data_IF_350024318403
#
_entry.id   IF_350024318403
#
_cell.length_a   1.000
_cell.length_b   1.000
_cell.length_c   1.000
_cell.angle_alpha   90.00
_cell.angle_beta   90.00
_cell.angle_gamma   90.00
#
_symmetry.space_group_name_H-M   'P 1'
#
loop_
_entity.id
_entity.type
_entity.pdbx_description
1 polymer ?
#
# COMPACT_ATOMS: atom_id res chain seq x y z
N UNK A 1 -11.85 3.69 -11.59
CA UNK A 1 -10.63 3.36 -10.40
C UNK A 1 -9.10 3.65 -10.33
N UNK A 2 -9.08 5.19 -9.65
CA UNK A 2 -7.57 5.22 -9.52
C UNK A 2 -6.72 4.19 -8.39
N UNK A 3 -6.93 4.72 -7.39
CA UNK A 3 -6.72 4.08 -5.73
C UNK A 3 -7.88 3.31 -5.39
N UNK A 4 -7.84 2.25 -4.27
CA UNK A 4 -8.41 1.39 -3.75
C UNK A 4 -8.19 1.71 -2.36
N UNK A 5 -9.01 2.56 -1.73
CA UNK A 5 -8.31 2.49 0.01
C UNK A 5 -9.74 2.47 0.82
N UNK A 6 -10.64 2.65 -0.01
CA UNK A 6 -12.35 2.27 0.65
C UNK A 6 -13.40 1.81 0.04
N UNK A 7 -14.39 1.38 0.61
CA UNK A 7 -15.40 1.02 -0.53
C UNK A 7 -16.13 1.98 -1.41
N UNK A 8 -16.08 2.94 -1.10
CA UNK A 8 -16.46 4.44 -1.95
C UNK A 8 -15.90 4.01 -3.32
N UNK A 9 -14.28 3.66 -3.32
CA UNK A 9 -13.69 3.86 -4.74
C UNK A 9 -14.13 2.50 -5.30
N UNK A 10 -15.32 1.62 -4.87
CA UNK A 10 -15.22 0.38 -5.75
C UNK A 10 -16.45 1.04 -7.22
N UNK A 11 -17.10 2.24 -6.95
CA UNK A 11 -18.14 2.67 -7.58
C UNK A 11 -19.30 1.44 -7.48
N UNK A 12 -19.39 0.26 -8.00
CA UNK A 12 -20.07 -0.89 -8.05
C UNK A 12 -19.75 -1.90 -7.27
N UNK A 13 -19.96 -1.60 -5.94
CA UNK A 13 -20.00 -3.08 -4.83
C UNK A 13 -20.33 -4.53 -5.51
N UNK A 14 -21.92 -4.63 -5.75
CA UNK A 14 -22.42 -5.90 -6.09
C UNK A 14 -21.53 -6.17 -7.51
N UNK A 15 -20.66 -5.11 -8.57
CA UNK A 15 -19.68 -6.12 -9.61
C UNK A 15 -18.67 -6.28 -9.17
N UNK A 16 -18.29 -5.58 -8.30
CA UNK A 16 -16.75 -5.61 -7.77
C UNK A 16 -16.61 -7.69 -6.80
N UNK A 17 -18.01 -7.27 -6.13
CA UNK A 17 -18.18 -9.29 -5.12
C UNK A 17 -18.39 -10.19 -6.27
N UNK A 18 -19.09 -9.96 -7.71
CA UNK A 18 -19.37 -10.76 -8.76
C UNK A 18 -17.94 -11.33 -9.31
N UNK A 19 -16.92 -9.98 -9.36
CA UNK A 19 -15.74 -10.52 -9.96
C UNK A 19 -14.63 -11.18 -9.00
N UNK A 20 -14.80 -10.90 -7.57
CA UNK A 20 -13.86 -11.33 -6.56
C UNK A 20 -14.49 -12.46 -6.74
N UNK A 21 -15.86 -12.78 -6.88
CA UNK A 21 -15.88 -14.84 -6.89
C UNK A 21 -15.85 -15.52 -8.16
N UNK A 22 -15.92 -14.83 -9.12
CA UNK A 22 -15.21 -15.57 -10.45
C UNK A 22 -13.74 -15.49 -10.21
N UNK A 23 -12.83 -14.86 -9.64
CA UNK A 23 -11.56 -14.96 -9.45
C UNK A 23 -10.84 -15.85 -8.29
N UNK A 24 -11.94 -16.01 -7.70
CA UNK A 24 -11.84 -17.05 -6.63
C UNK A 24 -12.44 -18.53 -7.25
N UNK A 25 -13.10 -18.84 -8.25
CA UNK A 25 -13.04 -20.08 -9.08
C UNK A 25 -12.37 -20.51 -9.90
N UNK A 26 -11.22 -19.63 -10.61
CA UNK A 26 -10.11 -19.18 -11.27
C UNK A 26 -8.93 -18.17 -11.03
N UNK A 27 -8.24 -19.01 -9.95
CA UNK A 27 -7.29 -17.87 -9.77
C UNK A 27 -6.28 -17.44 -10.95
N UNK A 28 -6.17 -18.10 -11.98
CA UNK A 28 -5.29 -17.96 -13.12
C UNK A 28 -5.93 -17.12 -14.06
N UNK A 29 -7.32 -17.23 -14.48
CA UNK A 29 -7.84 -16.59 -15.57
C UNK A 29 -7.25 -15.03 -16.11
N UNK A 30 -6.70 -14.51 -14.91
CA UNK A 30 -5.81 -13.23 -15.57
C UNK A 30 -4.51 -12.96 -15.53
N UNK A 31 -4.33 -14.10 -15.44
CA UNK A 31 -2.54 -14.21 -15.27
C UNK A 31 -2.08 -13.17 -16.26
N UNK A 32 -1.97 -12.70 -17.72
CA UNK A 32 -1.40 -11.61 -18.41
C UNK A 32 -1.62 -10.53 -17.94
N UNK A 33 -2.55 -10.01 -16.83
CA UNK A 33 -3.28 -8.93 -16.97
C UNK A 33 -2.18 -7.65 -16.52
N UNK A 34 -1.13 -8.26 -15.32
CA UNK A 34 0.11 -7.81 -14.70
C UNK A 34 1.30 -8.37 -15.28
N UNK A 35 1.47 -8.44 -16.46
CA UNK A 35 2.78 -8.52 -17.18
C UNK A 35 3.22 -7.05 -17.55
N UNK A 36 4.92 -7.71 -17.62
CA UNK A 36 5.28 -6.39 -16.87
C UNK A 36 5.16 -5.25 -16.47
N UNK A 37 4.43 -5.46 -15.04
CA UNK A 37 4.34 -4.42 -14.07
C UNK A 37 4.44 -4.84 -13.02
N UNK A 38 4.65 -4.03 -12.29
CA UNK A 38 5.56 -4.34 -10.68
C UNK A 38 4.94 -3.63 -9.97
N UNK A 39 4.48 -4.29 -8.88
CA UNK A 39 3.97 -4.03 -7.49
C UNK A 39 4.48 -3.93 -6.48
N UNK A 40 4.56 -2.39 -5.76
CA UNK A 40 5.54 -2.35 -5.20
C UNK A 40 4.50 -2.24 -3.47
N UNK A 41 4.95 -3.38 -2.40
CA UNK A 41 4.45 -3.44 -0.62
C UNK A 41 4.97 -3.00 -0.01
N UNK A 42 4.40 -2.18 0.52
CA UNK A 42 5.41 -1.01 1.72
C UNK A 42 4.63 -1.80 2.98
N UNK A 43 5.30 -1.88 4.51
CA UNK A 43 5.15 -2.39 5.38
C UNK A 43 5.53 -1.45 6.14
N UNK A 44 5.08 -0.27 6.93
CA UNK A 44 5.15 0.20 7.92
C UNK A 44 5.15 -0.56 9.45
N UNK A 45 4.10 -1.76 9.36
CA UNK A 45 3.84 -2.45 10.53
C UNK A 45 3.54 -4.06 9.87
N UNK A 46 4.68 -5.13 10.14
CA UNK A 46 4.91 -6.30 9.89
C UNK A 46 3.53 -6.97 9.71
N UNK A 47 3.57 -7.97 9.06
CA UNK A 47 2.62 -8.92 8.78
C UNK A 47 2.89 -10.24 7.92
N UNK A 48 2.63 -11.23 8.23
CA UNK A 48 2.89 -12.66 7.39
C UNK A 48 2.06 -13.05 6.65
N UNK A 49 0.40 -12.83 6.78
CA UNK A 49 -0.34 -13.33 5.76
C UNK A 49 -0.50 -12.01 5.01
N UNK A 50 -0.95 -11.17 5.17
CA UNK A 50 -1.03 -9.76 4.22
C UNK A 50 0.35 -9.71 3.22
N UNK A 51 1.50 -10.13 3.34
CA UNK A 51 2.68 -10.27 2.64
C UNK A 51 2.50 -11.36 1.51
N UNK A 52 2.11 -12.39 2.20
CA UNK A 52 1.98 -13.62 1.60
C UNK A 52 0.57 -13.84 0.45
N UNK A 53 -0.32 -13.47 0.96
CA UNK A 53 -1.55 -13.42 0.39
C UNK A 53 -1.48 -12.22 -0.73
N UNK A 54 -0.92 -11.01 -0.36
CA UNK A 54 -0.71 -10.12 -1.49
C UNK A 54 0.68 -10.30 -2.72
N UNK A 55 1.69 -10.76 -2.45
CA UNK A 55 2.60 -11.49 -2.98
C UNK A 55 2.07 -12.46 -3.98
N UNK A 56 1.34 -13.45 -3.66
CA UNK A 56 0.56 -14.43 -4.43
C UNK A 56 -0.32 -14.41 -5.39
N UNK A 57 -1.24 -13.24 -4.80
CA UNK A 57 -2.50 -12.31 -6.01
C UNK A 57 -1.61 -11.77 -7.14
N UNK A 58 -0.54 -10.59 -6.64
CA UNK A 58 0.35 -10.33 -7.76
C UNK A 58 0.48 -11.36 -8.85
N UNK A 59 1.59 -12.50 -8.42
CA UNK A 59 2.18 -13.52 -8.90
C UNK A 59 0.77 -14.09 -10.10
N UNK A 60 -0.37 -14.73 -9.56
CA UNK A 60 -1.57 -14.79 -10.27
C UNK A 60 -1.78 -14.17 -11.61
N UNK A 61 -1.65 -12.72 -10.92
CA UNK A 61 -1.72 -11.57 -12.03
C UNK A 61 -0.81 -11.60 -13.15
N UNK A 62 0.47 -12.30 -13.01
CA UNK A 62 1.26 -12.41 -13.98
C UNK A 62 2.65 -11.10 -13.36
N UNK A 63 2.56 -10.55 -11.99
CA UNK A 63 3.16 -8.89 -11.83
C UNK A 63 4.22 -9.40 -11.14
N UNK A 64 5.32 -8.84 -11.34
CA UNK A 64 6.48 -8.39 -10.54
C UNK A 64 6.25 -8.21 -9.64
N UNK A 65 6.78 -8.40 -7.72
CA UNK A 65 6.33 -7.78 -6.64
C UNK A 65 7.89 -7.47 -5.94
N UNK A 66 7.70 -6.17 -5.32
CA UNK A 66 8.86 -5.69 -4.61
C UNK A 66 8.05 -5.72 -3.21
N UNK A 67 9.21 -5.84 -2.10
CA UNK A 67 8.33 -5.68 -0.55
C UNK A 67 9.44 -4.94 -0.25
N UNK A 68 9.13 -3.56 0.38
CA UNK A 68 9.65 -2.96 1.43
C UNK A 68 9.02 -3.21 3.17
N UNK A 69 9.97 -3.40 3.88
CA UNK A 69 9.83 -3.13 5.41
C UNK A 69 10.52 -1.58 5.98
N UNK A 70 9.69 -0.59 6.24
CA UNK A 70 9.79 0.72 6.56
C UNK A 70 10.54 -0.10 8.38
N UNK A 71 11.16 1.05 8.44
CA UNK A 71 11.81 0.81 10.33
C UNK A 71 12.48 -0.34 10.34
N UNK A 72 12.83 -1.24 9.07
CA UNK A 72 13.26 -2.58 9.95
C UNK A 72 14.92 -2.71 8.91
N UNK A 73 15.66 -3.00 10.11
CA UNK A 73 17.08 -2.72 9.18
C UNK A 73 17.78 -1.70 9.17
N UNK A 74 18.62 -1.36 8.50
CA UNK A 74 19.73 -0.41 8.19
C UNK A 74 18.39 0.86 7.70
N UNK A 75 17.73 1.24 7.21
CA UNK A 75 16.61 2.28 6.19
C UNK A 75 15.47 2.38 7.21
N UNK A 76 15.51 3.81 7.36
CA UNK A 76 15.05 4.27 8.53
C UNK A 76 14.00 5.60 7.31
N UNK A 77 12.47 5.57 7.52
CA UNK A 77 12.55 7.17 7.37
C UNK A 77 11.63 7.82 8.16
N UNK A 78 12.43 9.56 7.97
CA UNK A 78 11.29 10.50 9.06
C UNK A 78 10.21 10.58 8.41
N UNK A 79 9.29 10.59 9.13
CA UNK A 79 7.80 10.91 8.84
C UNK A 79 6.86 11.94 9.11
N UNK A 80 7.68 13.20 10.31
CA UNK A 80 7.57 14.43 10.20
C UNK A 80 7.32 15.34 10.09
N UNK A 81 6.91 16.10 9.48
CA UNK A 81 7.28 17.33 8.68
C UNK A 81 7.76 18.16 9.25
N UNK A 82 8.92 18.81 8.85
CA UNK A 82 9.52 20.25 9.35
C UNK A 82 10.83 19.55 10.23
N UNK A 83 11.11 18.34 10.45
CA UNK A 83 12.02 17.81 11.37
C UNK A 83 13.08 17.92 10.42
N UNK A 84 14.93 18.61 11.19
CA UNK A 84 15.57 18.98 10.89
C UNK A 84 16.47 17.11 10.59
N UNK A 85 16.87 17.05 9.12
CA UNK A 85 17.78 15.86 8.74
C UNK A 85 18.59 15.73 9.61
N UNK A 86 19.29 15.92 10.94
CA UNK A 86 20.41 15.44 11.35
C UNK A 86 20.58 14.31 12.25
N UNK A 87 19.46 13.80 12.21
CA UNK A 87 19.40 12.01 12.96
C UNK A 87 19.85 10.90 12.57
N UNK A 88 19.25 9.79 13.04
CA UNK A 88 19.44 8.56 12.28
C UNK A 88 18.64 8.10 11.23
N UNK A 89 17.71 9.07 11.08
CA UNK A 89 16.82 9.07 9.48
C UNK A 89 17.71 9.44 8.57
N UNK A 90 18.08 8.48 7.87
CA UNK A 90 18.74 9.06 6.15
C UNK A 90 17.84 9.84 5.23
N UNK A 91 16.71 9.75 5.11
CA UNK A 91 15.59 10.14 4.07
C UNK A 91 14.54 10.40 4.64
N UNK A 92 13.64 11.23 4.24
CA UNK A 92 12.55 11.54 4.47
C UNK A 92 11.44 11.32 4.12
N UNK A 93 10.20 10.74 4.08
CA UNK A 93 9.10 9.97 3.66
C UNK A 93 8.61 10.74 1.91
N UNK A 94 8.56 11.58 3.00
CA UNK A 94 7.95 12.41 0.90
C UNK A 94 8.88 12.79 0.00
N UNK A 95 10.28 12.59 0.49
CA UNK A 95 11.37 12.78 -0.52
C UNK A 95 11.49 11.03 -1.22
N UNK A 96 11.29 10.14 -0.07
CA UNK A 96 11.07 8.82 -0.50
C UNK A 96 10.11 8.31 -1.98
N UNK A 97 8.60 8.68 -1.01
CA UNK A 97 7.46 8.51 -2.14
C UNK A 97 7.33 8.74 -3.64
N UNK A 98 8.01 9.85 -4.26
CA UNK A 98 8.04 9.70 -6.01
C UNK A 98 9.11 8.73 -6.23
N UNK A 99 9.89 8.74 -5.43
CA UNK A 99 11.39 7.93 -5.93
C UNK A 99 10.68 6.45 -5.98
N UNK A 100 9.97 6.05 -4.67
CA UNK A 100 9.58 4.50 -5.26
C UNK A 100 8.60 4.47 -6.14
N UNK A 101 7.89 5.38 -6.70
CA UNK A 101 6.70 5.57 -7.54
C UNK A 101 7.04 5.69 -8.90
N UNK A 102 8.30 5.64 -9.04
CA UNK A 102 9.04 5.60 -10.17
C UNK A 102 9.76 3.90 -10.61
N UNK A 103 9.65 3.00 -9.57
CA UNK A 103 9.87 1.85 -9.67
C UNK A 103 8.53 0.83 -9.77
N UNK A 104 7.94 1.31 -9.85
CA UNK A 104 6.58 0.47 -9.33
C UNK A 104 5.11 1.09 -10.67
N UNK A 105 4.34 0.14 -10.83
CA UNK A 105 2.89 0.41 -11.66
C UNK A 105 1.71 0.42 -10.55
N UNK A 106 1.87 -0.21 -9.33
CA UNK A 106 1.14 0.15 -8.06
C UNK A 106 1.71 -0.18 -6.57
N UNK A 107 0.89 0.88 -5.82
CA UNK A 107 1.71 0.50 -4.69
C UNK A 107 0.46 0.13 -3.16
N UNK A 108 0.69 -0.96 -2.73
CA UNK A 108 -0.11 -1.51 -1.46
C UNK A 108 0.77 -1.15 -0.06
N UNK A 109 0.09 -0.37 0.63
CA UNK A 109 0.45 -0.07 1.93
C UNK A 109 -0.36 -0.51 2.86
N UNK A 110 0.66 -1.14 3.73
CA UNK A 110 0.13 -1.28 5.41
C UNK A 110 0.66 -0.06 6.20
N UNK A 111 -0.20 0.28 7.34
CA UNK A 111 -0.09 1.43 8.82
C UNK A 111 -0.62 1.31 8.80
N UNK A 112 -0.51 1.11 10.28
CA UNK A 112 -2.01 0.91 11.45
C UNK A 112 -1.59 2.59 11.93
N UNK A 113 -2.52 2.62 12.91
CA UNK A 113 -2.89 3.93 13.58
C UNK A 113 -1.07 3.73 14.52
N UNK A 114 -0.51 4.99 15.14
CA UNK A 114 0.16 5.06 16.15
C UNK A 114 -0.58 5.60 17.36
N UNK A 115 -1.52 5.80 17.35
CA UNK A 115 -1.99 6.24 18.61
C UNK A 115 -1.39 7.10 19.34
N UNK A 116 -0.58 8.22 18.65
CA UNK A 116 0.08 9.06 19.05
C UNK A 116 -0.57 10.77 18.90
N UNK A 117 -1.67 10.33 17.69
CA UNK A 117 -2.51 11.54 17.35
C UNK A 117 -3.51 11.44 16.61
N UNK A 118 -4.85 11.29 17.04
CA UNK A 118 -6.01 10.92 16.93
C UNK A 118 -6.41 11.49 15.56
N UNK A 119 -6.16 12.68 15.10
CA UNK A 119 -6.05 13.29 14.09
C UNK A 119 -5.65 12.96 12.85
N UNK A 120 -3.97 12.35 12.57
CA UNK A 120 -3.10 11.66 12.03
C UNK A 120 -4.07 10.40 11.28
N UNK A 121 -4.46 9.43 12.30
CA UNK A 121 -4.96 8.28 12.48
C UNK A 121 -5.73 8.64 12.03
N UNK A 122 -7.22 9.04 12.21
CA UNK A 122 -8.18 9.23 11.27
C UNK A 122 -8.06 9.65 10.14
N UNK A 123 -7.44 10.75 9.71
CA UNK A 123 -6.65 10.89 8.48
C UNK A 123 -6.20 9.94 7.80
N UNK A 124 -5.45 8.90 7.83
CA UNK A 124 -4.46 8.00 7.44
C UNK A 124 -3.39 8.79 6.58
N UNK A 125 -2.53 9.68 7.15
CA UNK A 125 -1.71 10.46 7.15
C UNK A 125 -0.44 10.01 6.24
N UNK A 126 -0.47 8.43 6.44
CA UNK A 126 0.67 8.14 5.41
C UNK A 126 0.22 7.87 3.95
N UNK A 127 -0.94 7.13 4.45
CA UNK A 127 -1.70 6.28 3.43
C UNK A 127 -1.66 7.90 2.24
N UNK A 128 -2.41 8.89 2.91
CA UNK A 128 -2.40 9.97 1.88
C UNK A 128 -1.64 10.44 1.37
N UNK A 129 -0.82 10.54 2.07
CA UNK A 129 0.71 11.46 1.71
C UNK A 129 1.16 9.93 0.36
N UNK A 130 1.17 9.17 0.30
CA UNK A 130 1.49 7.96 -0.96
C UNK A 130 0.42 8.43 -2.18
N UNK A 131 -0.61 8.47 -1.56
CA UNK A 131 -1.73 9.05 -3.07
C UNK A 131 -1.67 10.61 -3.73
N UNK A 132 -1.18 11.36 -2.77
CA UNK A 132 -0.65 12.62 -2.85
C UNK A 132 0.67 12.50 -3.94
N UNK A 133 1.52 11.85 -3.44
CA UNK A 133 2.94 11.95 -4.27
C UNK A 133 3.47 10.82 -5.02
N UNK A 134 2.75 9.80 -4.77
CA UNK A 134 3.49 8.66 -5.70
C UNK A 134 3.74 8.83 -6.80
N UNK A 135 2.55 9.34 -7.93
CA UNK A 135 2.01 9.47 -9.18
C UNK A 135 1.30 8.16 -9.54
N UNK A 136 1.57 7.12 -8.52
CA UNK A 136 0.84 5.47 -8.92
C UNK A 136 -0.55 5.32 -8.16
N UNK A 137 -1.05 4.43 -8.37
CA UNK A 137 -2.21 3.53 -8.04
C UNK A 137 -1.89 3.14 -6.47
N UNK A 138 -2.68 3.62 -5.49
CA UNK A 138 -2.61 3.03 -4.41
C UNK A 138 -3.88 2.18 -3.80
N UNK A 139 -3.28 1.30 -2.98
CA UNK A 139 -4.68 0.66 -1.93
C UNK A 139 -3.91 0.37 -1.05
N UNK A 140 -5.34 0.49 -0.06
CA UNK A 140 -4.82 -0.07 0.75
C UNK A 140 -4.60 -1.73 1.51
N UNK A 141 -3.76 -2.15 2.19
CA UNK A 141 -3.78 -3.82 2.37
C UNK A 141 -4.31 -3.80 3.47
N UNK A 142 -4.20 -2.90 4.97
CA UNK A 142 -4.64 -2.47 6.34
C UNK A 142 -4.25 -1.07 6.46
N UNK A 143 -4.69 -0.36 6.96
CA UNK A 143 -4.68 1.22 7.50
C UNK A 143 -4.97 1.11 8.62
N UNK A 144 -5.38 2.66 9.57
CA UNK A 144 -5.61 2.44 10.66
C UNK A 144 -7.19 2.78 10.97
N UNK A 145 -8.07 3.18 10.30
CA UNK A 145 -9.24 2.96 10.46
C UNK A 145 -10.31 1.52 9.94
N UNK A 146 -9.74 0.86 9.27
CA UNK A 146 -9.67 -0.82 8.90
C UNK A 146 -9.88 -1.67 10.46
N UNK A 147 -9.10 -1.10 11.37
CA UNK A 147 -9.25 -2.23 13.21
C UNK A 147 -10.25 -1.26 13.79
N UNK A 148 -10.66 -0.18 13.45
CA UNK A 148 -11.29 0.73 14.21
C UNK A 148 -12.74 0.27 13.95
N UNK A 149 -13.69 -0.47 13.14
CA UNK A 149 -14.93 -0.49 12.96
C UNK A 149 -14.86 -2.11 12.36
N UNK A 150 -14.12 -2.92 13.24
CA UNK A 150 -14.31 -4.38 13.29
C UNK A 150 -15.32 -4.59 14.42
#
# INVERSE_FOLDING_TARGET
MRNFTCVQDLGNLKQALAEAFEIKKDRYQFTGLGKNKTLLMIFFNSSLRTRLSTQKAAMNLGMNTMVLDVNQGAWKLETERGVIMDGDKPEHLLEAIPVMGCYCDVIGIRSFARFESKEDDYNEKILNQFIQYSGRPVFSMEAALSLIHI
#
